data_IF_866624044323
#
_entry.id   IF_866624044323
#
_cell.length_a   1.000
_cell.length_b   1.000
_cell.length_c   1.000
_cell.angle_alpha   90.00
_cell.angle_beta   90.00
_cell.angle_gamma   90.00
#
_symmetry.space_group_name_H-M   'P 1'
#
loop_
_entity.id
_entity.type
_entity.pdbx_description
1 polymer ?
#
# COMPACT_ATOMS: atom_id res chain seq x y z
N UNK A 1 -49.85 5.77 1.46
CA UNK A 1 -50.17 4.85 0.36
C UNK A 1 -48.58 4.97 -0.65
N UNK A 2 -47.79 6.06 -0.73
CA UNK A 2 -46.37 6.07 -1.30
C UNK A 2 -45.79 5.04 -0.41
N UNK A 3 -44.95 5.56 0.60
CA UNK A 3 -44.53 4.86 1.57
C UNK A 3 -44.32 3.08 2.30
N UNK A 4 -45.88 2.83 1.70
CA UNK A 4 -46.04 1.35 1.81
C UNK A 4 -45.33 0.32 0.64
N UNK A 5 -45.59 1.20 -0.42
CA UNK A 5 -45.42 0.68 -1.50
C UNK A 5 -43.83 0.50 -2.08
N UNK A 6 -42.96 1.27 -1.30
CA UNK A 6 -41.69 1.28 -1.78
C UNK A 6 -41.12 0.48 -0.49
N UNK A 7 -41.54 0.38 0.50
CA UNK A 7 -41.15 -0.04 1.31
C UNK A 7 -41.20 -2.24 1.28
N UNK A 8 -42.45 -2.79 0.67
CA UNK A 8 -43.00 -3.59 0.03
C UNK A 8 -41.75 -4.02 -1.17
N UNK A 9 -41.45 -3.12 -1.91
CA UNK A 9 -40.73 -3.47 -3.12
C UNK A 9 -39.14 -3.71 -2.54
N UNK A 10 -38.89 -2.36 -1.58
CA UNK A 10 -37.71 -2.99 -0.83
C UNK A 10 -37.02 -3.96 -0.09
N UNK A 11 -38.34 -4.91 0.62
CA UNK A 11 -38.06 -5.66 0.80
C UNK A 11 -37.96 -7.02 0.00
N UNK A 12 -38.41 -6.91 -1.51
CA UNK A 12 -39.24 -7.72 -2.25
C UNK A 12 -37.31 -7.73 -3.30
N UNK A 13 -36.71 -6.61 -3.25
CA UNK A 13 -35.33 -6.56 -3.96
C UNK A 13 -34.01 -6.55 -3.14
N UNK A 14 -34.40 -6.64 -1.65
CA UNK A 14 -33.45 -6.04 -0.87
C UNK A 14 -32.10 -7.25 -0.99
N UNK A 15 -32.22 -8.21 -0.72
CA UNK A 15 -31.37 -9.37 -1.34
C UNK A 15 -30.93 -9.24 -2.11
N UNK A 16 -31.47 -8.94 -3.39
CA UNK A 16 -30.28 -9.12 -4.74
C UNK A 16 -29.63 -7.63 -4.61
N UNK A 17 -30.70 -6.21 -4.27
CA UNK A 17 -29.47 -5.29 -3.98
C UNK A 17 -28.18 -5.54 -3.04
N UNK A 18 -28.43 -6.07 -1.94
CA UNK A 18 -27.06 -6.34 -1.19
C UNK A 18 -26.37 -7.06 -1.98
N UNK A 19 -26.72 -8.28 -2.31
CA UNK A 19 -25.97 -9.36 -3.47
C UNK A 19 -24.46 -8.33 -4.17
N UNK A 20 -25.43 -7.39 -4.60
CA UNK A 20 -24.88 -6.45 -5.89
C UNK A 20 -24.24 -5.33 -5.20
N UNK A 21 -24.49 -4.81 -4.25
CA UNK A 21 -23.73 -4.20 -3.10
C UNK A 21 -22.13 -4.78 -2.59
N UNK A 22 -22.43 -5.78 -2.35
CA UNK A 22 -21.22 -6.76 -1.85
C UNK A 22 -20.26 -7.33 -2.98
N UNK A 23 -20.77 -7.43 -3.76
CA UNK A 23 -19.98 -7.75 -5.15
C UNK A 23 -19.16 -6.77 -5.62
N UNK A 24 -19.99 -5.54 -5.88
CA UNK A 24 -19.56 -4.13 -6.17
C UNK A 24 -18.20 -3.96 -5.31
N UNK A 25 -18.53 -3.94 -4.22
CA UNK A 25 -17.32 -3.26 -2.79
C UNK A 25 -16.30 -4.31 -2.93
N UNK A 26 -16.50 -5.38 -3.27
CA UNK A 26 -15.64 -6.35 -3.13
C UNK A 26 -14.35 -6.12 -4.65
N UNK A 27 -15.21 -5.90 -5.31
CA UNK A 27 -14.43 -5.42 -7.24
C UNK A 27 -13.75 -3.91 -6.87
N UNK A 28 -14.16 -3.16 -6.78
CA UNK A 28 -13.50 -1.85 -6.21
C UNK A 28 -12.27 -1.96 -5.34
N UNK A 29 -12.57 -2.98 -4.48
CA UNK A 29 -11.85 -2.86 -3.17
C UNK A 29 -10.20 -3.57 -3.91
N UNK A 30 -10.70 -4.50 -4.65
CA UNK A 30 -9.64 -5.42 -5.20
C UNK A 30 -9.08 -4.74 -6.22
N UNK A 31 -9.74 -3.59 -7.63
CA UNK A 31 -9.12 -3.19 -8.13
C UNK A 31 -8.13 -1.56 -7.23
N UNK A 32 -8.39 -0.92 -6.46
CA UNK A 32 -8.06 -0.23 -5.53
C UNK A 32 -6.78 -0.79 -5.12
N UNK A 33 -6.90 -2.16 -4.39
CA UNK A 33 -5.26 -2.54 -4.19
C UNK A 33 -4.44 -2.66 -4.91
N UNK A 34 -4.78 -3.29 -6.29
CA UNK A 34 -4.16 -3.70 -7.14
C UNK A 34 -3.36 -2.15 -8.03
N UNK A 35 -4.06 -0.90 -7.88
CA UNK A 35 -3.83 0.27 -8.18
C UNK A 35 -2.43 1.14 -6.86
N UNK A 36 -2.69 0.82 -5.74
CA UNK A 36 -2.17 1.21 -4.54
C UNK A 36 -0.70 0.45 -4.62
N UNK A 37 -0.92 -1.33 -4.53
CA UNK A 37 0.12 -1.94 -4.80
C UNK A 37 1.70 -1.31 -5.81
N UNK A 38 0.76 -1.11 -7.38
CA UNK A 38 1.69 -0.59 -8.16
C UNK A 38 2.06 0.84 -8.00
N UNK A 39 1.18 1.95 -7.30
CA UNK A 39 1.77 2.94 -7.26
C UNK A 39 2.88 3.13 -6.05
N UNK A 40 2.68 1.89 -5.34
CA UNK A 40 3.65 1.97 -3.24
C UNK A 40 5.23 1.37 -4.21
N UNK A 41 5.12 0.97 -5.32
CA UNK A 41 6.46 -0.18 -6.04
C UNK A 41 7.59 1.26 -5.84
N UNK A 42 7.95 2.34 -6.22
CA UNK A 42 8.63 3.51 -5.97
C UNK A 42 9.47 3.45 -4.50
N UNK A 43 8.57 3.21 -3.64
CA UNK A 43 8.41 3.72 -2.32
C UNK A 43 9.08 2.10 -1.36
N UNK A 44 8.56 0.70 -1.97
CA UNK A 44 9.23 -0.39 -1.74
C UNK A 44 10.90 -0.44 -2.40
N UNK A 45 11.11 -0.14 -3.27
CA UNK A 45 12.41 -0.43 -3.85
C UNK A 45 13.42 0.48 -3.05
N UNK A 46 13.30 1.16 -2.76
CA UNK A 46 13.76 2.82 -1.76
C UNK A 46 14.32 1.62 -0.71
N UNK A 47 13.64 0.70 0.22
CA UNK A 47 13.49 0.12 1.16
C UNK A 47 14.35 -1.15 0.97
N UNK A 48 14.44 -2.19 0.10
CA UNK A 48 14.57 -3.24 -0.39
C UNK A 48 15.74 -3.14 -1.26
N UNK A 49 16.49 -1.65 -1.76
CA UNK A 49 17.30 -1.57 -2.64
C UNK A 49 17.74 -0.46 -2.35
N UNK A 50 18.45 0.10 -1.35
CA UNK A 50 18.80 1.41 -1.22
C UNK A 50 19.66 1.91 -1.76
N UNK A 51 20.52 1.23 -2.40
CA UNK A 51 21.41 1.40 -3.08
C UNK A 51 21.60 0.92 -4.39
N UNK A 52 22.49 1.46 -5.56
CA UNK A 52 22.36 0.37 -6.88
C UNK A 52 23.22 -1.03 -6.75
N UNK A 53 24.14 -1.16 -5.86
CA UNK A 53 24.60 -2.18 -5.56
C UNK A 53 24.64 -2.36 -4.06
N UNK A 54 24.19 -3.30 -3.21
CA UNK A 54 24.58 -3.32 -1.77
C UNK A 54 25.16 -4.87 -1.25
N UNK A 55 25.89 -4.49 -0.83
CA UNK A 55 26.66 -6.30 -0.41
C UNK A 55 26.97 -6.10 1.41
N UNK A 56 26.85 -7.10 1.75
CA UNK A 56 27.19 -8.29 2.84
C UNK A 56 28.77 -8.07 3.62
N UNK A 57 29.10 -8.84 2.54
CA UNK A 57 30.63 -9.71 2.74
C UNK A 57 31.36 -8.08 2.51
N UNK A 58 32.16 -7.79 3.04
CA UNK A 58 33.51 -7.07 3.26
C UNK A 58 34.83 -7.64 1.91
N UNK A 59 34.93 -8.61 1.72
CA UNK A 59 36.09 -9.04 0.69
C UNK A 59 35.10 -8.52 -0.58
N UNK A 60 34.31 -8.97 -0.37
CA UNK A 60 33.32 -9.24 -1.99
C UNK A 60 33.29 -7.52 -2.54
N UNK A 61 33.03 -6.80 -1.30
CA UNK A 61 32.91 -5.12 -1.50
C UNK A 61 34.20 -4.83 -1.32
N UNK A 62 34.87 -4.99 -1.48
CA UNK A 62 36.32 -5.01 -1.54
C UNK A 62 36.89 -4.78 -3.30
N UNK A 63 36.52 -6.19 -3.23
CA UNK A 63 36.52 -6.50 -4.90
C UNK A 63 36.03 -5.89 -5.63
N UNK A 64 34.65 -5.55 -5.68
CA UNK A 64 33.97 -4.61 -6.44
C UNK A 64 34.47 -3.35 -6.75
N UNK A 65 34.98 -2.68 -5.35
CA UNK A 65 35.27 -1.08 -5.25
C UNK A 65 37.01 -1.40 -5.98
N UNK A 66 37.78 -2.00 -5.93
CA UNK A 66 38.96 -2.17 -7.18
C UNK A 66 38.40 -2.83 -8.33
N UNK A 67 37.38 -3.55 -8.55
CA UNK A 67 37.15 -3.52 -10.30
C UNK A 67 36.57 -2.14 -10.55
N UNK A 68 35.26 -1.41 -9.78
CA UNK A 68 35.32 -0.77 -10.37
C UNK A 68 35.89 1.12 -10.86
N UNK A 69 37.13 0.52 -10.04
CA UNK A 69 38.37 2.13 -9.67
C UNK A 69 39.06 1.87 -11.32
N UNK A 70 39.00 0.16 -11.26
CA UNK A 70 40.47 -0.23 -12.71
C UNK A 70 39.37 0.20 -14.02
N UNK A 71 38.04 -0.25 -13.47
CA UNK A 71 37.05 0.50 -14.95
C UNK A 71 37.28 2.06 -14.93
N UNK A 72 37.71 2.68 -13.97
CA UNK A 72 36.96 4.05 -14.01
C UNK A 72 35.84 4.37 -13.85
N UNK A 73 35.09 3.74 -13.19
CA UNK A 73 33.50 3.91 -12.85
C UNK A 73 33.42 5.21 -11.83
N UNK A 74 32.64 6.27 -12.23
CA UNK A 74 32.36 7.10 -11.11
C UNK A 74 31.27 6.53 -10.02
N UNK A 75 31.45 6.45 -8.48
CA UNK A 75 30.99 6.14 -8.25
C UNK A 75 30.73 6.42 -6.85
N UNK A 76 29.71 6.11 -6.00
CA UNK A 76 29.97 6.48 -4.15
C UNK A 76 29.83 5.61 -3.43
N UNK A 77 30.58 5.48 -2.61
CA UNK A 77 31.03 3.90 -1.43
C UNK A 77 30.27 4.58 -0.21
N UNK A 78 29.55 3.53 0.18
CA UNK A 78 28.55 3.60 1.42
C UNK A 78 28.52 2.97 2.32
N UNK A 79 29.48 2.83 3.52
CA UNK A 79 29.26 1.81 4.71
C UNK A 79 28.60 2.00 6.07
N UNK A 80 27.36 1.18 6.35
CA UNK A 80 26.73 1.70 7.49
C UNK A 80 26.54 -0.15 8.07
N UNK A 81 26.63 0.25 9.35
CA UNK A 81 26.20 -1.06 10.35
C UNK A 81 25.21 -0.81 11.49
N UNK A 82 24.38 -1.92 12.13
CA UNK A 82 23.74 -1.95 12.21
C UNK A 82 23.87 -2.97 13.52
N UNK A 83 23.72 -3.04 14.42
CA UNK A 83 23.34 -4.25 15.17
C UNK A 83 22.17 -4.69 16.29
N UNK A 84 21.75 -5.73 16.25
CA UNK A 84 20.94 -6.43 16.81
C UNK A 84 21.02 -6.95 18.45
N UNK A 85 20.47 -6.16 19.18
CA UNK A 85 20.60 -6.28 20.10
C UNK A 85 19.48 -6.13 20.95
N UNK A 86 19.45 -5.92 22.68
CA UNK A 86 17.66 -6.05 23.45
C UNK A 86 17.58 -4.31 24.19
N UNK A 87 16.27 -4.34 24.16
CA UNK A 87 15.67 -3.44 24.87
C UNK A 87 15.51 -4.19 26.28
N UNK A 88 16.24 -3.79 27.33
CA UNK A 88 15.80 -4.56 28.80
C UNK A 88 14.31 -3.64 29.47
N UNK A 89 14.18 -2.35 29.64
CA UNK A 89 13.23 -1.79 30.19
C UNK A 89 12.78 -0.47 29.38
N UNK A 90 11.96 -0.19 29.27
CA UNK A 90 11.29 0.68 28.24
C UNK A 90 10.27 1.78 29.13
N UNK A 91 9.93 3.12 28.74
CA UNK A 91 8.44 3.53 29.01
C UNK A 91 8.52 4.48 27.60
N UNK A 92 8.44 4.07 26.23
CA UNK A 92 8.56 4.37 25.44
C UNK A 92 7.06 3.88 24.34
N UNK A 93 7.07 2.58 24.42
CA UNK A 93 5.87 1.97 23.80
C UNK A 93 4.67 1.75 24.92
N UNK A 94 3.77 1.69 24.47
CA UNK A 94 1.98 1.41 25.10
C UNK A 94 1.81 0.19 25.04
N UNK A 95 2.72 -0.64 24.26
CA UNK A 95 2.40 -2.20 24.27
C UNK A 95 3.26 -2.74 25.19
N UNK A 96 2.58 -3.31 26.37
CA UNK A 96 3.90 -4.67 27.32
C UNK A 96 4.22 -5.10 26.10
N UNK A 97 5.31 -5.46 25.71
CA UNK A 97 5.64 -6.57 25.24
C UNK A 97 6.52 -7.26 26.45
N UNK A 98 6.83 -8.67 26.16
CA UNK A 98 7.60 -9.16 27.58
C UNK A 98 8.58 -8.65 27.27
N UNK A 99 9.78 -8.06 27.99
CA UNK A 99 10.93 -7.36 28.42
C UNK A 99 11.86 -8.53 28.29
N UNK A 100 13.26 -9.14 28.07
CA UNK A 100 13.71 -7.84 27.42
C UNK A 100 13.24 -8.24 25.50
N UNK A 101 13.06 -7.48 24.95
CA UNK A 101 12.57 -7.51 23.38
C UNK A 101 13.71 -6.82 22.29
N UNK A 102 13.73 -7.72 21.41
CA UNK A 102 14.54 -7.49 20.25
C UNK A 102 14.29 -6.03 19.52
N UNK A 103 15.50 -5.57 19.15
CA UNK A 103 15.85 -4.07 18.84
C UNK A 103 17.21 -3.91 17.85
N UNK A 104 17.19 -3.28 17.08
CA UNK A 104 18.30 -2.59 15.91
C UNK A 104 18.66 -1.17 16.41
N UNK A 105 20.29 -1.30 16.75
CA UNK A 105 20.72 -0.03 16.86
C UNK A 105 21.70 -0.07 16.07
N UNK A 106 21.88 1.12 15.65
CA UNK A 106 23.06 1.91 14.14
C UNK A 106 23.58 3.62 15.08
N UNK A 107 24.73 4.08 14.61
CA UNK A 107 25.55 5.51 14.96
C UNK A 107 24.76 6.39 14.20
N UNK A 108 24.48 7.41 15.04
CA UNK A 108 24.19 8.89 14.23
C UNK A 108 25.57 9.33 12.96
N UNK A 109 26.47 8.57 13.19
CA UNK A 109 27.88 8.72 12.37
C UNK A 109 27.43 8.49 10.75
N UNK A 110 26.20 7.34 10.24
CA UNK A 110 25.97 6.78 8.93
C UNK A 110 24.63 7.69 8.39
N UNK A 111 24.05 8.68 9.32
CA UNK A 111 22.79 9.29 9.26
C UNK A 111 23.08 10.55 9.18
N UNK A 112 22.65 10.98 7.86
CA UNK A 112 23.44 12.79 7.53
C UNK A 112 22.61 14.01 8.48
N UNK A 113 23.26 14.48 8.39
CA UNK A 113 22.44 15.92 9.54
C UNK A 113 22.02 15.55 10.81
N UNK A 114 22.53 14.54 11.21
CA UNK A 114 22.08 13.93 12.67
C UNK A 114 23.68 14.01 13.92
N UNK A 115 23.00 14.83 14.35
CA UNK A 115 23.99 14.96 16.13
C UNK A 115 23.65 14.41 16.72
N UNK A 116 23.80 13.45 17.72
CA UNK A 116 22.78 13.19 19.40
C UNK A 116 24.17 13.35 20.32
N UNK A 117 23.47 13.81 21.23
CA UNK A 117 24.25 13.51 22.37
C UNK A 117 24.55 12.47 23.25
N UNK A 118 25.12 11.58 24.08
CA UNK A 118 25.47 10.89 24.66
C UNK A 118 23.95 10.64 25.73
N UNK A 119 23.48 9.33 25.49
CA UNK A 119 22.35 8.97 26.15
C UNK A 119 20.89 9.64 25.51
N UNK A 120 21.32 10.32 24.38
CA UNK A 120 20.19 10.36 23.36
C UNK A 120 20.17 9.50 22.23
N UNK A 121 18.89 9.41 21.50
CA UNK A 121 18.24 8.64 20.53
C UNK A 121 17.33 8.92 19.95
N UNK A 122 16.93 8.84 18.48
CA UNK A 122 16.12 8.88 17.16
C UNK A 122 15.63 7.59 17.26
N UNK A 123 14.33 7.54 16.85
CA UNK A 123 13.55 6.20 16.52
C UNK A 123 13.33 6.17 15.48
N UNK A 124 13.78 5.39 14.58
CA UNK A 124 13.52 5.51 13.16
C UNK A 124 12.23 4.56 13.28
N UNK A 125 10.91 4.89 12.42
CA UNK A 125 10.00 4.52 12.30
C UNK A 125 9.47 4.68 10.46
N UNK A 126 9.75 3.57 9.73
CA UNK A 126 9.49 3.73 8.44
C UNK A 126 7.80 4.24 8.48
N UNK A 127 8.20 5.21 6.80
CA UNK A 127 6.91 5.45 6.93
C UNK A 127 5.97 4.18 6.07
N UNK A 128 4.88 4.66 7.01
CA UNK A 128 3.59 3.85 6.80
C UNK A 128 2.73 2.82 7.57
N UNK A 129 4.15 1.23 7.49
CA UNK A 129 3.43 0.38 8.01
C UNK A 129 2.86 0.17 9.09
N UNK A 130 3.72 0.61 10.04
CA UNK A 130 4.08 0.35 11.39
C UNK A 130 3.41 1.81 12.44
N UNK A 131 3.85 3.00 12.18
CA UNK A 131 3.74 4.18 13.22
C UNK A 131 2.18 4.60 13.40
N UNK A 132 1.32 4.09 12.92
CA UNK A 132 0.03 4.03 13.85
C UNK A 132 -0.52 3.28 14.65
N UNK A 133 0.52 1.86 14.41
CA UNK A 133 0.09 0.58 15.22
C UNK A 133 0.93 0.97 16.54
N UNK A 134 2.24 1.20 16.56
CA UNK A 134 2.93 1.59 17.55
C UNK A 134 2.64 2.61 18.06
N UNK A 135 2.19 3.03 19.23
CA UNK A 135 1.82 4.62 20.09
C UNK A 135 3.14 4.62 21.17
N UNK A 136 4.06 5.48 20.68
CA UNK A 136 5.18 5.74 21.47
C UNK A 136 4.90 7.01 22.00
N UNK A 137 5.67 6.99 23.55
CA UNK A 137 5.67 8.79 23.67
C UNK A 137 6.76 9.36 23.20
N UNK A 138 6.88 10.44 22.76
CA UNK A 138 7.68 11.58 22.79
C UNK A 138 8.40 11.84 24.16
N UNK A 139 9.99 11.63 23.77
CA UNK A 139 10.61 11.81 24.78
C UNK A 139 10.73 10.85 26.17
N UNK A 140 10.38 9.78 25.73
CA UNK A 140 10.46 8.61 26.62
C UNK A 140 12.32 7.85 26.94
N UNK A 141 12.17 7.21 28.19
CA UNK A 141 13.94 6.72 28.00
C UNK A 141 13.11 5.35 28.37
N UNK A 142 14.81 4.46 27.84
CA UNK A 142 14.69 2.88 27.56
C UNK A 142 16.18 2.71 27.55
N UNK A 143 16.50 1.55 27.76
CA UNK A 143 17.77 0.73 28.79
C UNK A 143 18.11 0.02 26.98
N UNK A 144 18.59 0.18 26.29
CA UNK A 144 19.37 -0.85 25.82
C UNK A 144 20.96 -1.40 25.62
N UNK A 145 21.41 -2.48 25.20
CA UNK A 145 22.24 -3.05 25.12
C UNK A 145 22.30 -4.90 25.49
N UNK A 146 23.80 -5.16 25.27
CA UNK A 146 24.21 -6.38 25.60
C UNK A 146 23.79 -6.95 26.72
N UNK A 147 23.45 -8.22 27.55
CA UNK A 147 23.31 -8.68 28.66
C UNK A 147 24.83 -8.35 29.82
N UNK A 148 25.78 -7.83 29.09
CA UNK A 148 27.00 -6.87 29.94
C UNK A 148 26.95 -5.73 30.13
N UNK A 149 26.55 -5.25 29.13
CA UNK A 149 26.46 -3.74 29.11
C UNK A 149 25.15 -3.17 28.58
N UNK A 150 25.00 -1.80 28.93
CA UNK A 150 23.77 -1.50 29.07
C UNK A 150 23.60 0.35 29.17
N UNK A 151 22.96 1.16 28.25
CA UNK A 151 23.32 2.50 27.68
C UNK A 151 21.64 2.76 28.42
N UNK A 152 21.70 3.71 29.01
CA UNK A 152 20.04 4.50 29.58
C UNK A 152 19.83 5.56 28.19
N UNK A 153 18.83 5.68 27.23
CA UNK A 153 18.73 6.55 26.22
C UNK A 153 17.41 7.28 26.83
N UNK A 154 17.20 8.26 26.03
CA UNK A 154 16.07 9.09 25.71
C UNK A 154 15.78 9.76 24.75
N UNK A 155 14.32 9.66 24.33
CA UNK A 155 14.06 9.71 22.55
C UNK A 155 14.04 11.23 22.48
N UNK A 156 14.81 11.65 21.50
CA UNK A 156 14.68 12.56 21.18
C UNK A 156 13.39 13.48 20.18
N UNK A 157 13.56 12.19 18.98
CA UNK A 157 12.68 12.35 17.61
C UNK A 157 12.39 11.52 17.34
N UNK A 158 11.45 11.37 15.70
CA UNK A 158 11.38 10.20 15.26
C UNK A 158 11.90 10.62 14.08
N UNK A 159 12.35 9.68 13.28
CA UNK A 159 13.14 10.11 11.75
C UNK A 159 12.14 8.57 10.90
N UNK A 160 12.14 9.39 9.62
CA UNK A 160 11.25 8.52 8.60
C UNK A 160 11.80 8.02 7.26
N UNK A 161 12.99 8.39 7.56
CA UNK A 161 13.82 8.23 6.05
C UNK A 161 14.83 7.21 6.65
N UNK A 162 14.67 6.04 5.64
CA UNK A 162 15.93 5.11 6.22
C UNK A 162 17.23 5.32 4.83
N UNK A 163 18.40 5.83 5.25
CA UNK A 163 19.05 6.00 4.60
C UNK A 163 20.33 4.96 4.10
N UNK A 164 19.89 3.74 4.29
CA UNK A 164 20.79 2.37 4.01
C UNK A 164 20.51 1.21 4.24
N UNK A 165 19.76 0.73 5.29
CA UNK A 165 19.53 -1.09 5.18
C UNK A 165 18.05 -1.13 4.75
N UNK A 166 18.29 -2.33 4.39
CA UNK A 166 16.95 -3.09 4.08
C UNK A 166 15.98 -3.13 5.31
N UNK A 167 14.40 -3.16 5.29
CA UNK A 167 13.49 -3.79 6.37
C UNK A 167 13.95 -5.14 7.05
N UNK A 168 14.61 -6.31 5.85
CA UNK A 168 14.72 -7.11 6.66
C UNK A 168 16.18 -7.59 7.40
N UNK A 169 16.72 -6.69 7.48
CA UNK A 169 18.12 -6.34 8.21
C UNK A 169 17.92 -5.41 9.60
N UNK A 170 16.59 -4.67 9.50
CA UNK A 170 16.02 -4.07 10.80
C UNK A 170 15.92 -4.82 11.82
N UNK A 171 14.90 -5.60 11.56
CA UNK A 171 14.63 -7.29 12.50
C UNK A 171 13.81 -6.26 13.80
N UNK A 172 13.44 -5.05 13.75
CA UNK A 172 12.67 -4.55 14.89
C UNK A 172 12.61 -3.26 14.95
N UNK A 173 12.62 -2.10 16.04
CA UNK A 173 11.90 -1.17 16.43
C UNK A 173 14.41 -0.84 16.38
N UNK A 174 14.51 0.15 15.57
CA UNK A 174 15.30 0.65 15.09
C UNK A 174 15.92 1.89 15.75
N UNK A 175 17.12 2.20 16.53
CA UNK A 175 17.21 3.35 17.11
C UNK A 175 18.76 4.01 16.79
N UNK A 176 18.75 5.18 16.39
CA UNK A 176 19.92 5.90 15.86
C UNK A 176 20.39 6.30 17.38
N UNK A 177 21.68 6.11 18.01
CA UNK A 177 22.27 6.00 18.92
C UNK A 177 23.73 7.45 18.52
N UNK A 178 24.29 8.09 19.77
CA UNK A 178 25.50 8.97 19.63
C UNK A 178 26.70 7.90 19.30
N UNK A 179 27.75 7.82 18.53
CA UNK A 179 28.47 7.31 17.94
C UNK A 179 29.16 7.06 19.81
N UNK A 180 29.57 7.39 20.36
CA UNK A 180 30.08 6.97 21.48
C UNK A 180 29.33 5.64 22.32
N UNK A 181 28.02 5.67 22.10
CA UNK A 181 27.16 5.04 23.05
C UNK A 181 26.98 4.15 21.85
N UNK A 182 27.34 3.55 20.89
CA UNK A 182 26.77 2.84 20.07
C UNK A 182 28.70 1.99 20.12
N UNK A 183 29.65 2.44 19.85
CA UNK A 183 30.58 1.50 19.89
C UNK A 183 30.91 0.78 21.62
N UNK A 184 31.28 2.15 22.51
CA UNK A 184 29.91 0.85 23.82
C UNK A 184 29.44 -0.27 23.94
N UNK A 185 28.60 -0.31 23.14
CA UNK A 185 27.53 -2.07 23.01
C UNK A 185 28.52 -2.25 21.85
N UNK A 186 28.64 -2.14 20.85
CA UNK A 186 29.70 -3.13 19.62
C UNK A 186 30.68 -3.75 20.29
N UNK A 187 31.51 -3.15 21.40
CA UNK A 187 32.58 -3.87 22.10
C UNK A 187 32.04 -5.13 22.94
N UNK A 188 31.20 -5.27 23.60
CA UNK A 188 30.62 -6.56 24.28
C UNK A 188 29.77 -7.13 23.39
N UNK A 189 29.36 -6.76 21.92
CA UNK A 189 28.40 -7.52 20.87
C UNK A 189 29.40 -8.60 20.15
N UNK A 190 28.91 -10.11 20.08
CA UNK A 190 28.80 -11.22 18.90
C UNK A 190 28.92 -10.66 18.01
N UNK A 191 29.65 -11.03 16.86
CA UNK A 191 29.89 -10.68 15.25
C UNK A 191 28.79 -11.00 14.90
N UNK A 192 28.61 -11.98 15.06
CA UNK A 192 27.11 -12.80 14.62
C UNK A 192 25.57 -11.60 14.84
N UNK A 193 25.61 -11.02 15.54
CA UNK A 193 24.57 -9.65 15.93
C UNK A 193 25.02 -8.43 15.01
N UNK A 194 26.11 -8.19 14.40
CA UNK A 194 26.74 -7.13 13.70
C UNK A 194 26.45 -6.99 12.27
N UNK A 195 25.47 -6.47 11.56
CA UNK A 195 25.62 -6.38 10.33
C UNK A 195 25.87 -5.21 9.49
N UNK A 196 26.88 -5.55 8.04
CA UNK A 196 27.16 -4.50 7.63
C UNK A 196 26.48 -4.60 6.60
N UNK A 197 26.97 -3.34 5.91
CA UNK A 197 26.25 -2.82 4.40
C UNK A 197 27.50 -2.13 3.55
N UNK A 198 27.80 -2.21 2.57
CA UNK A 198 28.58 -1.41 1.55
C UNK A 198 27.67 -1.65 0.35
N UNK A 199 27.49 -0.18 0.28
CA UNK A 199 26.78 0.43 -0.74
C UNK A 199 27.34 1.15 -1.53
N UNK A 200 26.86 0.80 -3.10
CA UNK A 200 27.60 1.57 -4.25
C UNK A 200 26.70 2.23 -4.93
N UNK A 201 26.38 3.75 -5.35
CA UNK A 201 25.73 4.16 -5.85
C UNK A 201 26.71 4.93 -6.97
N UNK A 202 26.31 4.83 -8.04
CA UNK A 202 26.36 5.21 -9.62
C UNK A 202 26.56 6.65 -10.16
N UNK A 203 27.81 7.28 -10.38
CA UNK A 203 27.29 8.90 -10.25
C UNK A 203 26.57 9.09 -11.56
N UNK A 204 26.77 8.25 -12.63
CA UNK A 204 25.64 8.58 -14.05
C UNK A 204 25.19 7.27 -14.24
N UNK A 205 24.06 7.26 -14.23
CA UNK A 205 23.01 5.95 -14.77
C UNK A 205 23.51 5.72 -16.12
N UNK A 206 24.24 6.36 -17.05
CA UNK A 206 24.60 5.50 -18.18
C UNK A 206 25.46 4.03 -17.94
N UNK A 207 26.36 4.24 -16.37
CA UNK A 207 27.25 3.31 -16.40
C UNK A 207 26.73 1.62 -15.61
N UNK A 208 24.94 1.90 -15.97
CA UNK A 208 24.81 0.60 -15.03
C UNK A 208 24.99 -0.74 -15.45
N UNK A 209 25.61 -0.68 -17.02
CA UNK A 209 25.78 -1.76 -17.89
C UNK A 209 27.44 -2.12 -17.25
N UNK A 210 28.05 -1.15 -16.91
CA UNK A 210 29.44 -1.21 -16.67
C UNK A 210 29.65 -1.61 -15.34
N UNK A 211 28.51 -1.22 -13.86
CA UNK A 211 28.55 -1.52 -13.09
C UNK A 211 28.09 -3.23 -12.88
N UNK A 212 27.17 -4.10 -13.74
CA UNK A 212 26.47 -5.01 -13.61
C UNK A 212 27.74 -6.05 -14.46
N UNK A 213 28.47 -5.58 -15.58
CA UNK A 213 29.32 -6.61 -15.88
C UNK A 213 30.85 -6.57 -14.72
N UNK A 214 30.89 -5.62 -14.20
CA UNK A 214 31.92 -5.53 -12.80
C UNK A 214 31.43 -6.47 -11.18
N UNK A 215 30.04 -6.67 -11.65
CA UNK A 215 29.68 -7.19 -10.33
C UNK A 215 29.78 -9.04 -10.70
N UNK A 216 29.52 -9.15 -11.79
CA UNK A 216 29.42 -10.23 -12.27
C UNK A 216 30.93 -10.91 -12.67
N UNK A 217 31.75 -10.17 -12.14
CA UNK A 217 33.29 -11.07 -12.54
C UNK A 217 33.23 -10.94 -10.99
N UNK A 218 33.36 -10.33 -9.93
CA UNK A 218 32.96 -10.60 -8.63
C UNK A 218 32.41 -11.64 -7.57
N UNK A 219 30.86 -11.57 -8.11
CA UNK A 219 29.57 -12.87 -7.70
C UNK A 219 28.72 -12.51 -8.69
N UNK A 220 28.12 -13.56 -9.06
CA UNK A 220 27.27 -13.05 -9.89
C UNK A 220 25.32 -13.17 -8.91
N UNK A 221 25.94 -13.33 -7.56
CA UNK A 221 24.78 -13.73 -6.89
C UNK A 221 24.50 -12.21 -6.18
N UNK A 222 25.20 -11.25 -6.51
CA UNK A 222 25.25 -10.04 -5.92
C UNK A 222 23.84 -9.44 -6.90
N UNK A 223 22.63 -8.90 -6.16
CA UNK A 223 21.46 -8.06 -6.71
C UNK A 223 22.54 -6.86 -7.35
N UNK A 224 21.67 -6.04 -8.38
CA UNK A 224 21.85 -4.72 -8.29
C UNK A 224 20.38 -4.27 -8.09
N UNK A 225 20.00 -2.88 -7.86
CA UNK A 225 19.05 -2.50 -7.48
C UNK A 225 18.14 -2.48 -9.08
N UNK A 226 18.49 -2.02 -10.05
CA UNK A 226 18.03 -2.53 -11.75
C UNK A 226 17.50 -4.01 -11.59
N UNK A 227 18.57 -5.07 -11.18
CA UNK A 227 17.57 -7.01 -11.25
C UNK A 227 16.42 -6.74 -10.03
N UNK A 228 16.82 -5.98 -8.77
CA UNK A 228 15.73 -6.44 -7.68
C UNK A 228 14.27 -5.48 -8.05
N UNK A 229 14.56 -4.18 -8.78
CA UNK A 229 13.19 -3.76 -9.52
C UNK A 229 12.68 -4.84 -10.72
N UNK A 230 13.21 -5.24 -11.12
CA UNK A 230 12.71 -6.09 -12.54
C UNK A 230 11.95 -7.20 -11.86
N UNK A 231 12.63 -7.76 -10.64
CA UNK A 231 12.31 -9.67 -10.32
C UNK A 231 10.97 -8.52 -9.50
N UNK A 232 10.74 -7.35 -8.61
CA UNK A 232 9.80 -7.04 -7.84
C UNK A 232 8.65 -6.56 -9.14
N UNK A 233 8.86 -6.44 -9.93
CA UNK A 233 8.02 -5.40 -11.11
C UNK A 233 7.34 -6.59 -11.79
N UNK A 234 8.00 -7.63 -12.10
CA UNK A 234 7.86 -8.73 -12.45
C UNK A 234 6.80 -9.67 -11.93
N UNK A 235 6.91 -10.05 -10.92
CA UNK A 235 5.97 -10.87 -9.88
C UNK A 235 4.62 -9.56 -9.58
N UNK A 236 4.89 -8.55 -9.37
CA UNK A 236 3.89 -7.25 -9.21
C UNK A 236 3.40 -7.06 -10.63
N UNK A 237 3.76 -7.23 -11.39
CA UNK A 237 3.31 -7.00 -12.55
C UNK A 237 1.82 -8.56 -13.11
N UNK A 238 2.50 -9.53 -12.75
CA UNK A 238 1.50 -10.88 -12.85
C UNK A 238 -0.16 -10.74 -12.21
N UNK A 239 0.52 -9.93 -10.38
CA UNK A 239 -0.45 -10.39 -9.56
C UNK A 239 -1.45 -8.89 -10.08
N UNK A 240 -0.80 -7.78 -10.69
CA UNK A 240 -1.94 -7.08 -11.33
C UNK A 240 -2.36 -7.46 -12.20
N UNK A 241 -1.95 -8.07 -13.28
CA UNK A 241 -2.81 -8.29 -14.59
C UNK A 241 -3.84 -8.99 -13.91
N UNK A 242 -3.83 -10.50 -13.10
CA UNK A 242 -4.46 -11.35 -12.90
C UNK A 242 -5.84 -10.10 -11.59
N UNK A 243 -5.39 -9.44 -10.61
CA UNK A 243 -6.34 -8.88 -10.43
C UNK A 243 -7.16 -7.70 -11.02
N UNK A 244 -6.88 -7.11 -12.07
CA UNK A 244 -7.20 -6.02 -12.62
C UNK A 244 -8.36 -6.84 -13.63
N UNK A 245 -7.76 -8.31 -14.96
CA UNK A 245 -8.46 -8.64 -15.20
C UNK A 245 -9.90 -9.54 -14.71
N UNK A 246 -9.52 -10.00 -13.23
CA UNK A 246 -10.89 -10.15 -12.12
C UNK A 246 -11.89 -9.19 -11.66
N UNK A 247 -11.21 -7.98 -11.59
CA UNK A 247 -12.10 -7.12 -11.13
C UNK A 247 -12.57 -6.34 -12.42
N UNK A 248 -11.97 -6.37 -13.36
CA UNK A 248 -13.15 -5.64 -14.60
C UNK A 248 -13.84 -7.05 -15.18
N UNK A 249 -13.98 -8.45 -15.14
CA UNK A 249 -14.52 -9.53 -15.04
C UNK A 249 -16.17 -9.13 -14.08
N UNK A 250 -15.64 -8.83 -12.62
CA UNK A 250 -16.65 -8.80 -11.77
C UNK A 250 -17.41 -7.53 -12.17
N UNK A 251 -16.69 -6.35 -12.57
CA UNK A 251 -17.14 -4.84 -12.60
C UNK A 251 -18.87 -5.67 -13.98
N UNK A 252 -18.26 -6.04 -15.49
CA UNK A 252 -18.78 -6.38 -16.27
C UNK A 252 -20.62 -7.47 -15.73
N UNK A 253 -20.21 -8.51 -14.84
CA UNK A 253 -20.78 -9.32 -14.64
C UNK A 253 -21.59 -8.84 -13.67
N UNK A 254 -21.69 -7.79 -12.83
CA UNK A 254 -22.59 -6.61 -11.64
C UNK A 254 -23.03 -5.99 -12.32
N UNK A 255 -22.54 -5.36 -13.42
CA UNK A 255 -23.50 -4.27 -14.33
C UNK A 255 -24.58 -5.12 -15.51
N UNK A 256 -23.78 -6.56 -16.21
CA UNK A 256 -24.92 -7.21 -16.27
C UNK A 256 -26.53 -7.85 -15.36
N UNK A 257 -26.09 -8.23 -14.51
CA UNK A 257 -26.79 -8.68 -13.51
C UNK A 257 -27.96 -7.41 -12.81
N UNK A 258 -27.22 -6.58 -12.87
CA UNK A 258 -28.39 -5.18 -12.69
C UNK A 258 -29.20 -4.62 -13.69
N UNK A 259 -28.49 -4.88 -15.46
CA UNK A 259 -29.08 -4.56 -16.15
C UNK A 259 -30.28 -5.39 -16.68
N UNK A 260 -30.37 -6.76 -16.40
CA UNK A 260 -30.81 -8.06 -16.86
C UNK A 260 -31.92 -7.90 -15.67
N UNK A 261 -31.90 -7.52 -14.54
CA UNK A 261 -33.14 -7.14 -13.29
C UNK A 261 -33.88 -6.12 -13.53
N UNK A 262 -33.46 -4.82 -14.13
CA UNK A 262 -33.65 -3.85 -14.64
C UNK A 262 -34.94 -4.24 -15.76
N UNK A 263 -34.94 -4.78 -16.45
CA UNK A 263 -35.23 -5.35 -17.86
C UNK A 263 -36.80 -6.29 -16.80
N UNK A 264 -36.00 -6.92 -16.00
CA UNK A 264 -37.25 -8.12 -15.76
C UNK A 264 -38.08 -7.04 -15.05
N UNK A 265 -37.74 -5.99 -13.86
CA UNK A 265 -38.81 -5.07 -13.39
C UNK A 265 -39.41 -4.44 -14.25
N UNK A 266 -39.38 -4.14 -14.99
CA UNK A 266 -39.51 -3.00 -16.42
C UNK A 266 -40.81 -4.08 -16.75
N UNK A 267 -40.56 -4.98 -17.63
CA UNK A 267 -41.78 -5.92 -18.40
C UNK A 267 -42.74 -6.35 -17.05
N UNK A 268 -42.36 -6.38 -15.65
CA UNK A 268 -43.52 -6.75 -14.97
C UNK A 268 -44.18 -5.61 -14.45
N UNK A 269 -43.91 -4.54 -14.38
CA UNK A 269 -44.61 -3.31 -14.37
C UNK A 269 -45.17 -2.79 -15.61
N UNK A 270 -45.03 -3.18 -16.78
CA UNK A 270 -46.11 -2.81 -17.98
C UNK A 270 -47.25 -2.67 -17.59
N UNK A 271 -48.11 -3.48 -17.26
CA UNK A 271 -49.48 -3.55 -16.46
C UNK A 271 -49.76 -2.03 -15.74
N UNK A 272 -48.82 -2.01 -14.97
CA UNK A 272 -49.13 -1.03 -14.10
C UNK A 272 -48.87 0.64 -14.81
N UNK A 273 -47.92 0.82 -15.77
CA UNK A 273 -47.26 2.13 -16.84
C UNK A 273 -49.24 1.60 -17.68
N UNK A 274 -49.42 1.14 -18.05
CA UNK A 274 -51.03 1.23 -18.81
C UNK A 274 -51.58 1.59 -18.33
N UNK A 275 -52.57 1.43 -17.07
CA UNK A 275 -53.29 2.00 -15.59
C UNK A 275 -52.94 3.40 -15.64
N UNK A 276 -51.65 4.07 -15.32
CA UNK A 276 -51.48 5.05 -15.40
C UNK A 276 -51.84 5.94 -16.06
N UNK A 277 -51.37 5.22 -17.32
CA UNK A 277 -51.58 6.02 -18.80
C UNK A 277 -53.07 6.22 -18.54
N UNK A 278 -53.94 5.35 -18.54
CA UNK A 278 -55.86 5.56 -18.36
C UNK A 278 -55.91 6.90 -17.34
N UNK A 279 -55.17 6.49 -16.21
CA UNK A 279 -55.77 7.89 -15.35
C UNK A 279 -54.84 9.18 -15.57
N UNK A 280 -54.55 9.54 -17.00
CA UNK A 280 -53.94 10.51 -17.30
C UNK A 280 -52.43 10.81 -17.10
N UNK A 281 -51.89 9.96 -16.24
CA UNK A 281 -50.48 10.52 -16.84
C UNK A 281 -49.70 10.51 -18.15
N UNK A 282 -48.61 11.26 -18.34
CA UNK A 282 -48.26 11.58 -19.25
C UNK A 282 -46.92 10.53 -19.42
N UNK A 283 -46.13 10.33 -20.14
CA UNK A 283 -45.40 9.93 -20.92
C UNK A 283 -43.95 10.64 -20.13
N UNK A 284 -43.62 11.92 -20.51
CA UNK A 284 -42.89 12.88 -19.60
C UNK A 284 -42.85 11.88 -17.59
N UNK A 285 -43.70 11.81 -17.35
CA UNK A 285 -44.17 11.90 -15.96
C UNK A 285 -44.27 10.11 -15.83
N UNK A 286 -44.05 8.93 -16.63
CA UNK A 286 -44.00 8.44 -16.45
C UNK A 286 -42.21 7.67 -16.42
N UNK A 287 -41.33 8.27 -17.62
CA UNK A 287 -40.14 8.66 -17.66
C UNK A 287 -39.58 9.05 -16.44
N UNK A 288 -40.02 9.99 -15.58
CA UNK A 288 -39.26 10.99 -14.62
C UNK A 288 -39.29 9.81 -13.58
N UNK A 289 -40.44 8.75 -13.35
CA UNK A 289 -40.70 7.89 -12.25
C UNK A 289 -39.42 6.50 -12.52
N UNK A 290 -39.38 5.94 -14.36
CA UNK A 290 -38.28 5.35 -13.95
C UNK A 290 -37.31 5.81 -13.80
N UNK A 291 -36.48 7.08 -14.15
CA UNK A 291 -35.44 7.51 -13.67
C UNK A 291 -35.07 7.80 -12.59
N UNK A 292 -35.80 8.02 -11.57
CA UNK A 292 -35.33 7.86 -10.08
C UNK A 292 -35.61 6.06 -9.64
N UNK A 293 -36.23 5.50 -9.86
CA UNK A 293 -36.14 3.83 -9.82
C UNK A 293 -34.94 3.74 -10.10
N UNK A 294 -34.18 3.55 -11.32
CA UNK A 294 -32.92 3.24 -11.76
C UNK A 294 -31.80 3.98 -11.54
N UNK A 295 -32.15 5.12 -10.70
CA UNK A 295 -31.17 6.27 -10.30
C UNK A 295 -30.71 5.47 -8.61
N UNK A 296 -31.90 4.88 -8.26
CA UNK A 296 -32.14 4.04 -6.77
C UNK A 296 -31.55 2.86 -6.98
N UNK A 297 -31.77 1.94 -8.04
CA UNK A 297 -31.17 0.73 -8.28
C UNK A 297 -29.82 0.76 -8.50
N UNK A 298 -29.52 1.74 -9.34
CA UNK A 298 -27.65 1.58 -9.75
C UNK A 298 -27.23 2.30 -8.45
N UNK A 299 -27.58 3.53 -8.40
CA UNK A 299 -26.80 4.43 -7.49
C UNK A 299 -26.85 3.88 -6.07
N UNK A 300 -27.56 3.09 -5.18
CA UNK A 300 -27.58 2.46 -3.90
C UNK A 300 -26.33 1.68 -3.65
N UNK A 301 -26.01 0.70 -4.43
CA UNK A 301 -25.20 -0.58 -4.13
C UNK A 301 -24.14 0.23 -4.87
N UNK A 302 -23.91 0.89 -5.63
CA UNK A 302 -22.77 1.97 -6.24
C UNK A 302 -21.96 2.81 -4.43
N UNK A 303 -22.86 3.90 -4.11
CA UNK A 303 -22.46 4.49 -3.13
C UNK A 303 -21.76 3.32 -1.96
N UNK A 304 -22.64 2.38 -1.77
CA UNK A 304 -22.35 1.29 -0.87
C UNK A 304 -20.73 0.85 -1.25
N UNK A 305 -20.95 0.60 -2.22
CA UNK A 305 -19.31 -0.08 -2.57
C UNK A 305 -18.60 0.84 -2.70
N UNK A 306 -18.45 2.01 -2.95
CA UNK A 306 -17.26 3.08 -3.40
C UNK A 306 -16.90 3.48 -1.76
N UNK A 307 -18.07 3.69 -0.81
CA UNK A 307 -17.84 4.00 0.24
C UNK A 307 -16.89 2.63 1.47
N UNK A 308 -17.57 1.85 1.28
CA UNK A 308 -16.32 0.84 1.65
C UNK A 308 -15.12 0.23 1.41
N UNK A 309 -15.36 0.56 0.00
CA UNK A 309 -13.77 0.73 -1.06
C UNK A 309 -12.64 1.67 -0.54
N UNK A 310 -13.33 3.01 -0.31
CA UNK A 310 -12.33 3.93 0.06
C UNK A 310 -12.22 3.87 1.52
N UNK A 311 -12.33 3.37 2.72
CA UNK A 311 -12.54 2.67 3.75
C UNK A 311 -11.23 1.74 3.92
N UNK A 312 -11.36 0.65 3.10
CA UNK A 312 -10.57 -0.48 2.63
C UNK A 312 -9.20 0.05 2.13
N UNK A 313 -9.12 0.70 1.30
CA UNK A 313 -7.88 1.39 0.23
C UNK A 313 -7.13 2.21 1.74
N UNK A 314 -8.15 3.28 2.29
CA UNK A 314 -7.20 3.81 3.34
C UNK A 314 -6.10 2.72 4.81
N UNK A 315 -7.30 2.00 5.01
CA UNK A 315 -6.24 1.23 5.56
C UNK A 315 -5.37 -0.19 5.20
N UNK A 316 -5.08 -0.19 3.41
CA UNK A 316 -4.67 -0.90 2.94
C UNK A 316 -2.96 -0.26 2.08
N UNK A 317 -3.69 1.12 2.50
CA UNK A 317 -2.38 2.49 1.99
C UNK A 317 -1.82 2.64 3.13
N UNK A 318 -2.29 2.64 4.31
CA UNK A 318 -1.54 2.30 6.29
C UNK A 318 -0.68 1.28 5.83
N UNK A 319 -0.97 0.16 5.40
CA UNK A 319 -0.25 -1.29 5.25
C UNK A 319 0.85 -1.04 4.37
N UNK A 320 0.39 -0.32 3.06
CA UNK A 320 1.74 0.10 2.20
C UNK A 320 2.70 0.97 2.31
N UNK A 321 2.61 1.63 3.69
CA UNK A 321 3.06 3.47 4.09
C UNK A 321 2.94 4.35 2.79
N UNK A 322 1.81 4.06 1.86
CA UNK A 322 1.76 5.36 1.45
C UNK A 322 0.76 6.27 1.53
N UNK A 323 0.61 7.26 1.43
CA UNK A 323 -0.49 8.49 1.78
C UNK A 323 -0.89 8.90 0.38
N UNK A 324 -0.26 8.81 -0.99
CA UNK A 324 -0.79 8.84 -2.25
C UNK A 324 -2.37 8.30 -2.91
N UNK A 325 -3.44 8.83 -2.20
CA UNK A 325 -4.76 8.73 -2.70
C UNK A 325 -5.18 8.39 -4.33
N UNK A 326 -4.57 9.19 -4.86
CA UNK A 326 -4.63 9.55 -6.21
C UNK A 326 -4.89 8.51 -7.17
N UNK A 327 -4.33 7.61 -6.93
CA UNK A 327 -4.40 5.91 -7.54
C UNK A 327 -6.06 5.38 -7.07
N UNK A 328 -6.55 5.61 -6.35
CA UNK A 328 -7.71 5.24 -5.30
C UNK A 328 -8.84 6.04 -6.56
N UNK A 329 -8.95 7.48 -6.27
CA UNK A 329 -9.94 8.00 -7.16
C UNK A 329 -10.01 7.37 -7.95
N UNK A 330 -8.71 7.45 -8.88
CA UNK A 330 -8.53 7.16 -10.42
C UNK A 330 -9.39 6.16 -10.85
N UNK A 331 -9.47 5.03 -10.19
CA UNK A 331 -9.91 3.52 -9.45
C UNK A 331 -11.43 3.68 -9.68
N UNK A 332 -12.01 4.52 -8.52
CA UNK A 332 -13.39 5.02 -8.36
C UNK A 332 -14.03 5.48 -9.39
N UNK A 333 -13.61 6.80 -10.12
CA UNK A 333 -14.15 7.61 -10.94
C UNK A 333 -13.85 6.49 -12.36
N UNK A 334 -12.79 6.21 -12.70
CA UNK A 334 -13.35 4.99 -13.99
C UNK A 334 -14.65 3.46 -13.41
N UNK A 335 -14.42 3.19 -12.09
CA UNK A 335 -15.59 2.42 -12.01
C UNK A 335 -17.13 2.93 -12.11
N UNK A 336 -17.30 5.00 -11.20
CA UNK A 336 -18.37 5.17 -11.79
C UNK A 336 -18.93 5.48 -12.92
N UNK A 337 -17.91 6.15 -13.82
CA UNK A 337 -18.21 5.74 -15.21
C UNK A 337 -18.66 4.34 -16.23
N UNK A 338 -17.73 3.52 -15.72
CA UNK A 338 -18.67 2.00 -16.31
C UNK A 338 -20.69 1.78 -15.94
N UNK A 339 -20.46 2.54 -14.66
CA UNK A 339 -21.60 2.01 -13.88
C UNK A 339 -22.67 2.86 -14.72
N UNK A 340 -22.23 3.89 -14.80
CA UNK A 340 -23.19 5.33 -14.93
C UNK A 340 -23.93 4.61 -16.95
N UNK A 341 -22.72 4.05 -17.97
CA UNK A 341 -23.06 3.66 -18.86
C UNK A 341 -24.16 2.97 -19.06
N UNK A 342 -24.16 1.64 -18.12
CA UNK A 342 -24.96 0.51 -18.13
C UNK A 342 -26.11 1.19 -17.41
N UNK A 343 -26.23 2.09 -16.43
CA UNK A 343 -27.48 2.76 -16.09
C UNK A 343 -27.82 3.41 -17.19
N UNK A 344 -27.30 4.56 -17.99
CA UNK A 344 -27.92 4.81 -18.85
C UNK A 344 -28.72 3.65 -20.28
N UNK A 345 -28.05 2.83 -20.30
CA UNK A 345 -28.28 1.91 -21.17
C UNK A 345 -29.56 1.15 -20.91
N UNK A 346 -29.66 0.76 -19.47
CA UNK A 346 -30.84 0.24 -18.80
C UNK A 346 -32.28 1.25 -18.89
N UNK A 347 -31.85 2.51 -18.66
CA UNK A 347 -32.64 3.55 -18.36
C UNK A 347 -33.47 3.24 -20.18
N UNK A 348 -32.66 3.95 -21.24
CA UNK A 348 -33.21 3.60 -22.65
C UNK A 348 -33.59 2.87 -23.19
N UNK A 349 -33.16 1.62 -22.96
CA UNK A 349 -34.25 0.10 -22.94
C UNK A 349 -35.05 0.16 -22.40
N UNK A 350 -35.50 0.19 -21.29
CA UNK A 350 -36.88 0.10 -20.04
C UNK A 350 -38.07 1.25 -20.84
N UNK A 351 -36.98 2.60 -20.99
CA UNK A 351 -38.16 3.57 -21.93
C UNK A 351 -38.63 3.21 -23.05
N UNK A 352 -37.98 2.71 -23.84
CA UNK A 352 -38.80 2.27 -25.08
C UNK A 352 -39.50 1.13 -25.37
N UNK A 353 -39.27 0.24 -24.02
CA UNK A 353 -40.02 -1.07 -23.59
C UNK A 353 -41.65 -0.26 -23.29
N UNK A 354 -41.54 0.22 -22.37
CA UNK A 354 -42.41 1.12 -21.86
C UNK A 354 -43.54 1.94 -22.95
N UNK A 355 -42.68 2.67 -24.02
CA UNK A 355 -43.60 3.45 -25.04
C UNK A 355 -43.54 2.47 -25.85
N UNK A 356 -43.69 1.15 -26.05
CA UNK A 356 -43.79 0.52 -27.54
C UNK A 356 -44.70 -0.53 -26.95
N UNK A 357 -44.92 -0.38 -25.58
CA UNK A 357 -46.04 -1.23 -24.61
C UNK A 357 -47.47 -0.27 -24.65
N UNK A 358 -47.23 0.35 -24.65
CA UNK A 358 -48.35 1.67 -24.10
C UNK A 358 -48.72 2.69 -25.08
#
# INVERSE_FOLDING_TARGET
MFSSSIMYRIKKNAFSLTVMAIISAITVSVLCFAAISRASLSSEIKYTAPHDVTIKDQQKANQLASELNNQKIPHFYNYKEVIHTKLYKDNLFDVKAKEPYNVTITSDKYIPNTDLKRGQADLFVAEGSIKDLVKHKKHGKAIIGTKKHHVNIKLRKDINKIYFMTDVDLGGPTFVLNDKDYQEIRKYTKAKHIVSQFGFDLKHKKDALALEKAKNKVDKSIETRSEAISSISSLTGILLFVTSFLGITFLIAVCCIIYIKQIDETEDELENYSILRKLGFTQKDMARGLKFKIMFNFGLPLVIALSHAYFTSLAYMKLMGTTNQIPVFIVMGLYICMYAVFAVTAYNHSKRTIRHSI
#
